data_IF_856202167214
#
_entry.id   IF_856202167214
#
_cell.length_a   1.000
_cell.length_b   1.000
_cell.length_c   1.000
_cell.angle_alpha   90.00
_cell.angle_beta   90.00
_cell.angle_gamma   90.00
#
_symmetry.space_group_name_H-M   'P 1'
#
loop_
_entity.id
_entity.type
_entity.pdbx_description
1 polymer ?
#
# COMPACT_ATOMS: atom_id res chain seq x y z
N UNK A 1 19.74 4.97 4.17
CA UNK A 1 19.27 4.52 2.94
C UNK A 1 19.42 3.57 2.05
N UNK A 2 20.13 2.84 2.96
CA UNK A 2 20.78 1.36 2.22
C UNK A 2 19.57 0.69 2.78
N UNK A 3 18.30 0.28 3.59
CA UNK A 3 17.18 -0.08 3.99
C UNK A 3 16.18 -0.09 2.86
N UNK A 4 16.22 1.35 1.89
CA UNK A 4 14.90 1.99 1.62
C UNK A 4 15.27 1.90 0.24
N UNK A 5 16.74 1.34 -0.29
CA UNK A 5 17.28 0.53 -1.86
C UNK A 5 16.60 -0.74 -1.67
N UNK A 6 17.39 -1.12 -0.41
CA UNK A 6 17.05 -2.74 -0.65
C UNK A 6 15.38 -2.91 -0.52
N UNK A 7 14.45 -2.28 -0.02
CA UNK A 7 12.93 -2.42 0.09
C UNK A 7 12.76 -1.98 -1.34
N UNK A 8 13.38 -0.87 -2.38
CA UNK A 8 12.86 -1.10 -3.40
C UNK A 8 13.10 -1.90 -4.50
N UNK A 9 14.57 -2.44 -4.36
CA UNK A 9 15.04 -3.76 -5.04
C UNK A 9 13.97 -4.83 -4.75
N UNK A 10 13.91 -5.46 -3.61
CA UNK A 10 12.96 -6.01 -3.52
C UNK A 10 11.45 -6.40 -3.53
N UNK A 11 10.68 -5.14 -3.77
CA UNK A 11 9.38 -5.31 -4.12
C UNK A 11 9.59 -5.01 -5.62
N UNK A 12 10.60 -4.71 -6.11
CA UNK A 12 10.33 -4.38 -7.59
C UNK A 12 10.67 -6.22 -8.60
N UNK A 13 12.05 -6.80 -8.12
CA UNK A 13 11.52 -8.15 -8.27
C UNK A 13 10.85 -9.06 -7.86
N UNK A 14 10.15 -8.55 -6.42
CA UNK A 14 8.41 -9.82 -6.55
C UNK A 14 7.48 -8.91 -7.71
N UNK A 15 7.66 -8.07 -7.87
CA UNK A 15 6.31 -7.29 -9.05
C UNK A 15 6.90 -8.23 -10.24
N UNK A 16 7.81 -7.96 -10.41
CA UNK A 16 8.24 -8.63 -12.04
C UNK A 16 8.36 -10.22 -11.90
N UNK A 17 8.45 -10.74 -11.02
CA UNK A 17 8.55 -12.83 -10.68
C UNK A 17 7.07 -12.80 -10.43
N UNK A 18 6.67 -12.55 -9.28
CA UNK A 18 5.65 -13.43 -8.68
C UNK A 18 4.98 -12.27 -7.95
N UNK A 19 3.65 -12.01 -8.93
CA UNK A 19 2.84 -10.65 -7.67
C UNK A 19 1.97 -11.53 -6.84
N UNK A 20 1.52 -12.77 -7.24
CA UNK A 20 0.69 -13.81 -6.49
C UNK A 20 1.75 -14.00 -5.22
N UNK A 21 2.46 -14.67 -5.62
CA UNK A 21 3.59 -14.67 -4.64
C UNK A 21 3.51 -14.07 -3.46
N UNK A 22 3.46 -12.63 -3.22
CA UNK A 22 3.60 -11.54 -2.38
C UNK A 22 2.75 -11.55 -1.39
N UNK A 23 1.38 -11.98 -2.32
CA UNK A 23 0.11 -11.96 -1.17
C UNK A 23 0.53 -12.96 -0.41
N UNK A 24 0.70 -14.67 -0.90
CA UNK A 24 1.27 -15.79 -0.23
C UNK A 24 1.91 -15.21 1.18
N UNK A 25 3.04 -14.91 0.44
CA UNK A 25 3.95 -14.60 1.71
C UNK A 25 3.37 -13.78 2.64
N UNK A 26 2.58 -12.85 2.39
CA UNK A 26 2.12 -11.60 3.74
C UNK A 26 0.90 -12.67 3.97
N UNK A 27 0.40 -13.52 3.87
CA UNK A 27 -0.35 -14.53 4.41
C UNK A 27 -0.13 -15.41 5.41
N UNK A 28 1.04 -15.87 4.67
CA UNK A 28 2.30 -16.80 6.20
C UNK A 28 2.86 -16.00 6.81
N UNK A 29 3.13 -14.65 6.90
CA UNK A 29 3.35 -13.98 7.85
C UNK A 29 2.28 -13.16 8.51
N UNK A 30 1.22 -13.80 8.70
CA UNK A 30 -0.44 -13.11 9.29
C UNK A 30 -0.79 -11.83 8.95
N UNK A 31 -0.63 -11.64 7.70
CA UNK A 31 -1.09 -10.20 7.40
C UNK A 31 -1.85 -10.37 6.30
N UNK A 32 -3.29 -10.84 6.99
CA UNK A 32 -4.48 -11.30 6.79
C UNK A 32 -5.66 -9.82 6.36
N UNK A 33 -5.50 -8.86 6.79
CA UNK A 33 -6.07 -7.88 6.33
C UNK A 33 -5.42 -6.87 5.46
N UNK A 34 -6.96 -6.70 4.90
CA UNK A 34 -6.13 -5.82 3.07
C UNK A 34 -6.99 -4.44 3.46
N UNK A 35 -6.68 -3.19 3.02
CA UNK A 35 -6.86 -1.90 2.98
C UNK A 35 -6.83 -1.43 1.85
N UNK A 36 -7.36 -0.31 1.30
CA UNK A 36 -6.94 0.52 0.22
C UNK A 36 -7.93 1.87 0.95
N UNK A 37 -6.16 2.94 0.98
CA UNK A 37 -6.54 4.01 1.37
C UNK A 37 -6.15 5.33 0.67
N UNK A 38 -7.18 5.92 0.25
CA UNK A 38 -7.28 7.22 -0.64
C UNK A 38 -6.83 8.09 0.12
N UNK A 39 -5.97 9.08 -0.52
CA UNK A 39 -5.19 9.85 0.36
C UNK A 39 -5.42 11.20 -0.59
N UNK A 40 -5.63 12.36 0.23
CA UNK A 40 -5.26 13.83 -0.66
C UNK A 40 -4.02 14.42 0.21
N UNK A 41 -3.56 14.85 -0.72
CA UNK A 41 -2.17 15.89 -0.42
C UNK A 41 -1.97 16.91 -0.76
N UNK A 42 -0.90 17.35 -0.24
CA UNK A 42 -0.04 19.10 -0.88
C UNK A 42 0.63 18.86 -1.75
N UNK A 43 0.62 18.82 -2.97
CA UNK A 43 1.22 18.32 -4.16
C UNK A 43 2.70 18.63 -3.78
N UNK A 44 3.21 19.62 -3.20
CA UNK A 44 4.44 19.88 -3.18
C UNK A 44 5.29 18.83 -2.57
N UNK A 45 4.61 18.25 -1.86
CA UNK A 45 5.12 17.27 -0.84
C UNK A 45 4.65 16.19 -1.19
N UNK A 46 4.65 15.76 -2.25
CA UNK A 46 4.39 14.11 -3.17
C UNK A 46 5.21 13.34 -2.75
N UNK A 47 6.41 13.35 -3.09
CA UNK A 47 7.50 12.75 -3.28
C UNK A 47 7.97 12.27 -1.71
N UNK A 48 8.24 13.16 -0.98
CA UNK A 48 7.99 13.43 0.55
C UNK A 48 6.99 11.88 1.94
N UNK A 49 5.88 12.59 1.22
CA UNK A 49 4.68 11.93 1.30
C UNK A 49 4.86 10.25 1.23
N UNK A 50 5.01 10.30 -0.18
CA UNK A 50 5.35 8.49 -0.52
C UNK A 50 6.48 8.01 -0.25
N UNK A 51 7.28 8.75 -0.19
CA UNK A 51 8.57 8.28 0.64
C UNK A 51 7.91 7.54 2.04
N UNK A 52 7.66 8.60 3.03
CA UNK A 52 7.05 8.05 4.16
C UNK A 52 6.19 7.08 4.49
N UNK A 53 5.16 7.39 3.44
CA UNK A 53 4.52 5.88 3.36
C UNK A 53 4.68 4.66 3.18
N UNK A 54 6.26 4.61 2.34
CA UNK A 54 6.91 3.61 2.15
C UNK A 54 7.28 2.66 3.15
N UNK A 55 7.59 3.57 3.91
CA UNK A 55 8.50 3.39 5.32
C UNK A 55 7.37 2.56 6.55
N UNK A 56 6.23 2.71 6.22
CA UNK A 56 5.53 1.65 7.14
C UNK A 56 5.11 0.71 7.22
N UNK A 57 5.62 -0.32 7.44
CA UNK A 57 5.06 -1.58 7.49
C UNK A 57 3.91 -2.36 6.91
N UNK A 58 3.69 -3.20 6.19
CA UNK A 58 2.28 -3.38 5.62
C UNK A 58 1.80 -2.60 4.14
N UNK A 59 2.54 -1.41 4.27
CA UNK A 59 2.35 -0.95 2.76
C UNK A 59 2.99 -1.50 1.70
N UNK A 60 2.50 -1.61 0.83
CA UNK A 60 2.89 -2.87 -0.45
C UNK A 60 2.54 -2.15 -2.02
N UNK A 61 1.66 -0.97 -1.68
CA UNK A 61 1.81 -0.56 -3.53
C UNK A 61 1.06 0.60 -3.16
N UNK A 62 1.44 2.09 -3.88
CA UNK A 62 0.63 3.04 -4.08
C UNK A 62 0.47 3.09 -5.37
N UNK A 63 -0.63 3.68 -5.64
CA UNK A 63 -0.99 4.29 -7.03
C UNK A 63 -1.41 5.78 -7.10
N UNK A 64 -0.43 6.56 -8.11
CA UNK A 64 -0.97 7.68 -8.30
C UNK A 64 -2.36 7.95 -9.08
N UNK A 65 -3.74 8.64 -8.67
CA UNK A 65 -4.59 8.03 -9.47
C UNK A 65 -5.27 9.43 -9.92
N UNK A 66 -5.86 10.14 -10.74
CA UNK A 66 -6.96 11.26 -10.84
C UNK A 66 -8.25 10.71 -10.50
N UNK A 67 -9.15 11.50 -9.62
CA UNK A 67 -10.54 11.79 -9.36
C UNK A 67 -10.23 12.74 -7.41
N UNK A 68 -11.04 11.80 -6.96
CA UNK A 68 -10.96 12.30 -5.50
C UNK A 68 -10.29 12.36 -4.41
N UNK A 69 -9.55 11.18 -5.06
CA UNK A 69 -8.02 10.90 -4.00
C UNK A 69 -6.68 11.22 -5.30
N UNK A 70 -5.50 12.11 -4.66
CA UNK A 70 -4.70 11.95 -5.44
C UNK A 70 -3.92 11.09 -5.46
N UNK A 71 -3.33 9.62 -4.58
CA UNK A 71 -3.39 8.76 -4.63
C UNK A 71 -3.92 7.67 -3.62
N UNK A 72 -3.43 6.42 -3.93
CA UNK A 72 -4.51 4.92 -3.27
C UNK A 72 -3.37 4.43 -2.85
N UNK A 73 -3.56 3.98 -1.58
CA UNK A 73 -2.28 2.89 -0.81
C UNK A 73 -2.57 2.04 -0.49
N UNK A 74 -2.43 0.68 -0.47
CA UNK A 74 -2.78 -0.88 -0.83
C UNK A 74 -1.70 -1.07 0.43
N UNK A 75 -2.65 -1.77 1.94
CA UNK A 75 -1.28 -2.12 3.11
C UNK A 75 -2.29 -3.11 3.29
N UNK A 76 -1.76 -3.78 4.28
CA UNK A 76 -1.82 -4.91 5.06
C UNK A 76 -1.51 -4.88 6.08
N UNK A 77 -2.37 -5.58 6.96
CA UNK A 77 -2.04 -5.77 8.36
C UNK A 77 -2.34 -7.08 9.22
N UNK A 78 -2.25 -7.04 10.61
CA UNK A 78 -2.39 -8.58 11.00
C UNK A 78 -3.78 -8.37 11.69
N UNK A 79 -4.52 -7.60 11.89
CA UNK A 79 -6.04 -7.17 12.74
C UNK A 79 -6.65 -6.04 12.19
N UNK A 80 -7.40 -6.07 12.42
CA UNK A 80 -8.32 -4.34 11.94
C UNK A 80 -8.25 -3.65 13.14
N UNK A 81 -7.46 -3.82 14.14
CA UNK A 81 -7.21 -2.97 15.21
C UNK A 81 -5.51 -2.39 14.61
N UNK A 82 -4.96 -3.39 14.23
CA UNK A 82 -3.62 -2.94 13.68
C UNK A 82 -3.52 -1.71 12.81
N UNK A 83 -4.84 -2.28 11.69
CA UNK A 83 -4.76 -1.16 10.51
C UNK A 83 -5.15 -0.13 10.66
N UNK A 84 -6.12 -0.07 12.00
CA UNK A 84 -6.84 1.38 12.49
C UNK A 84 -5.54 2.02 12.79
N UNK A 85 -4.87 1.55 14.02
CA UNK A 85 -3.72 1.66 14.61
C UNK A 85 -2.63 2.78 13.63
N UNK A 86 -2.49 1.89 12.17
CA UNK A 86 -1.17 2.60 11.53
C UNK A 86 -1.79 3.48 11.05
N UNK A 87 -3.62 3.46 10.22
CA UNK A 87 -3.84 4.82 9.59
C UNK A 87 -3.86 6.00 10.76
N UNK A 88 -4.55 6.26 11.84
CA UNK A 88 -4.50 7.31 12.45
C UNK A 88 -3.39 7.81 12.78
N UNK A 89 -2.03 6.55 13.64
CA UNK A 89 -0.78 6.85 14.01
C UNK A 89 -0.12 7.23 13.23
N UNK A 90 0.62 6.43 12.17
CA UNK A 90 1.31 6.69 11.30
C UNK A 90 1.05 7.62 9.96
N UNK A 91 -0.07 7.19 9.30
CA UNK A 91 -0.70 8.11 8.03
C UNK A 91 -0.94 9.30 8.96
N UNK A 92 -1.83 9.42 9.71
CA UNK A 92 -2.18 10.59 10.02
C UNK A 92 -1.31 11.60 10.94
N UNK A 93 0.18 11.10 10.85
CA UNK A 93 0.90 12.00 11.11
C UNK A 93 1.80 12.75 10.71
N UNK A 94 1.79 12.21 9.01
CA UNK A 94 2.76 12.61 7.85
C UNK A 94 2.64 14.14 7.67
N UNK A 95 2.97 14.66 7.55
CA UNK A 95 3.09 16.46 7.37
C UNK A 95 2.58 16.39 5.48
N UNK A 96 1.67 17.05 5.37
CA UNK A 96 0.83 17.78 4.00
C UNK A 96 -0.07 16.86 3.57
N UNK A 97 -0.28 15.67 4.76
CA UNK A 97 -1.78 15.37 4.42
C UNK A 97 -2.93 15.69 4.55
N UNK A 98 -3.79 15.66 3.40
CA UNK A 98 -4.59 16.77 4.00
C UNK A 98 -6.27 15.85 4.34
N UNK A 99 -6.24 14.55 3.79
CA UNK A 99 -7.41 13.89 4.30
C UNK A 99 -7.05 12.51 3.66
N UNK A 100 -7.87 11.58 4.66
CA UNK A 100 -7.93 10.16 3.70
C UNK A 100 -8.87 9.28 4.16
N UNK A 101 -8.88 8.26 3.17
CA UNK A 101 -10.26 7.62 3.65
C UNK A 101 -9.80 6.21 3.06
N UNK A 102 -10.27 5.69 4.41
CA UNK A 102 -10.10 3.76 4.25
C UNK A 102 -10.97 2.76 4.33
N UNK A 103 -10.82 2.08 2.89
CA UNK A 103 -11.91 0.98 2.35
C UNK A 103 -11.27 -0.58 3.11
N UNK A 104 -11.70 -1.04 3.57
CA UNK A 104 -11.23 -2.59 4.09
C UNK A 104 -11.63 -3.62 3.56
N UNK A 105 -10.96 -4.16 2.76
CA UNK A 105 -11.38 -4.96 1.96
C UNK A 105 -12.18 -6.58 2.49
N UNK A 106 -13.59 -6.74 2.21
CA UNK A 106 -14.16 -7.44 2.82
C UNK A 106 -13.80 -8.84 1.93
N UNK A 107 -14.13 -8.68 0.92
CA UNK A 107 -14.11 -9.95 -0.02
C UNK A 107 -13.61 -9.67 -1.56
N UNK A 108 -12.53 -10.38 -2.18
CA UNK A 108 -11.95 -10.25 -3.38
C UNK A 108 -11.91 -11.51 -4.56
N UNK A 109 -12.50 -10.53 -5.75
CA UNK A 109 -12.61 -12.10 -6.50
C UNK A 109 -11.69 -11.67 -7.98
N UNK A 110 -11.38 -12.04 -8.37
CA UNK A 110 -10.68 -11.76 -9.40
C UNK A 110 -10.10 -12.83 -10.59
N UNK A 111 -10.41 -12.27 -12.12
CA UNK A 111 -10.15 -13.07 -12.67
C UNK A 111 -8.41 -12.52 -13.73
N UNK A 112 -8.16 -13.56 -14.31
CA UNK A 112 -6.87 -13.74 -14.72
C UNK A 112 -7.29 -13.07 -16.61
N UNK A 113 -6.40 -11.82 -16.42
CA UNK A 113 -5.87 -11.56 -18.15
C UNK A 113 -5.71 -12.61 -18.87
N UNK A 114 -6.84 -12.01 -20.31
CA UNK A 114 -6.14 -13.87 -20.58
C UNK A 114 -4.88 -12.99 -21.59
N UNK A 115 -4.81 -12.14 -22.31
CA UNK A 115 -3.91 -11.73 -22.80
C UNK A 115 -2.62 -11.93 -22.27
N UNK A 116 -2.44 -12.04 -20.56
CA UNK A 116 -1.13 -11.82 -20.25
C UNK A 116 -0.46 -12.95 -20.63
N UNK A 117 -1.22 -14.35 -20.84
CA UNK A 117 -0.86 -15.73 -20.83
C UNK A 117 -0.43 -16.00 -22.35
N UNK A 118 -0.40 -14.58 -23.56
CA UNK A 118 -0.08 -15.64 -24.73
C UNK A 118 1.03 -15.27 -24.90
#
# INVERSE_FOLDING_TARGET
RDLHKEYRRQRQMCIRDRRYTIEVNDKELGYTVKSVTGINMDSKKRNEIIDSLFEIDGVREISEVTGRFDIMVTMYAKSLSEMHKVVSEKIGKIDGILGSESFIEMKRRAKPMPYLFR
#
